data_IF_728672882889
#
_entry.id   IF_728672882889
#
_cell.length_a   1.000
_cell.length_b   1.000
_cell.length_c   1.000
_cell.angle_alpha   90.00
_cell.angle_beta   90.00
_cell.angle_gamma   90.00
#
_symmetry.space_group_name_H-M   'P 1'
#
loop_
_entity.id
_entity.type
_entity.pdbx_description
1 polymer ?
#
# COMPACT_ATOMS: atom_id res chain seq x y z
N UNK A 1 -49.91 41.07 -25.61
CA UNK A 1 -49.03 40.69 -24.18
C UNK A 1 -49.85 39.32 -24.48
N UNK A 2 -49.15 37.89 -24.15
CA UNK A 2 -49.12 37.42 -23.14
C UNK A 2 -47.76 36.18 -23.14
N UNK A 3 -46.81 36.55 -22.30
CA UNK A 3 -46.12 35.48 -21.58
C UNK A 3 -46.03 34.35 -21.09
N UNK A 4 -45.58 33.18 -21.67
CA UNK A 4 -45.49 31.51 -20.70
C UNK A 4 -44.61 31.51 -20.45
N UNK A 5 -44.38 31.58 -18.95
CA UNK A 5 -43.06 30.84 -18.14
C UNK A 5 -43.31 29.76 -17.94
N UNK A 6 -42.36 28.46 -18.52
CA UNK A 6 -42.34 27.42 -18.09
C UNK A 6 -41.11 27.07 -17.29
N UNK A 7 -41.60 26.68 -15.85
CA UNK A 7 -40.60 26.19 -15.03
C UNK A 7 -40.33 24.70 -14.84
N UNK A 8 -39.04 24.14 -15.07
CA UNK A 8 -38.63 22.81 -15.26
C UNK A 8 -37.49 22.51 -14.13
N UNK A 9 -38.36 21.95 -12.91
CA UNK A 9 -37.63 21.50 -11.78
C UNK A 9 -36.93 20.15 -12.04
N UNK A 10 -35.27 20.23 -12.23
CA UNK A 10 -34.51 18.81 -12.19
C UNK A 10 -34.29 18.36 -11.09
N UNK A 11 -35.05 16.91 -10.85
CA UNK A 11 -34.56 16.56 -9.75
C UNK A 11 -33.35 15.78 -9.88
N UNK A 12 -32.14 16.26 -8.89
CA UNK A 12 -30.83 15.74 -9.19
C UNK A 12 -30.78 14.19 -8.12
N UNK A 13 -30.49 13.12 -8.78
CA UNK A 13 -30.64 12.04 -8.50
C UNK A 13 -29.25 11.75 -8.16
N UNK A 14 -29.06 11.65 -6.80
CA UNK A 14 -27.71 11.41 -6.08
C UNK A 14 -27.03 9.76 -6.37
N UNK A 15 -26.31 9.37 -7.00
CA UNK A 15 -25.73 8.21 -6.94
C UNK A 15 -25.15 7.46 -6.28
N UNK A 16 -25.34 6.51 -5.54
CA UNK A 16 -24.58 6.21 -4.67
C UNK A 16 -22.85 5.54 -4.68
N UNK A 17 -22.31 6.25 -3.95
CA UNK A 17 -20.77 5.70 -4.51
C UNK A 17 -20.56 4.62 -3.58
N UNK A 18 -20.10 3.69 -4.13
CA UNK A 18 -20.23 2.53 -3.77
C UNK A 18 -18.45 2.48 -3.32
N UNK A 19 -18.52 2.83 -1.91
CA UNK A 19 -16.70 2.55 -1.24
C UNK A 19 -15.90 1.95 -1.84
N UNK A 20 -15.39 1.62 -2.80
CA UNK A 20 -14.56 0.18 -2.84
C UNK A 20 -13.61 -0.15 -1.42
N UNK A 21 -14.51 -1.52 -1.09
CA UNK A 21 -13.34 -2.07 -0.05
C UNK A 21 -12.15 -1.38 -0.43
N UNK A 22 -11.32 -1.28 0.48
CA UNK A 22 -9.55 -0.85 0.10
C UNK A 22 -9.16 -1.98 0.25
N UNK A 23 -8.83 -1.89 -1.21
CA UNK A 23 -8.06 -3.33 -2.30
C UNK A 23 -6.01 -2.92 -2.36
N UNK A 24 -5.90 -3.84 -1.83
CA UNK A 24 -4.76 -3.84 -1.56
C UNK A 24 -3.18 -3.96 -3.16
N UNK A 25 -4.35 -4.62 -3.85
CA UNK A 25 -3.68 -4.83 -5.36
C UNK A 25 -3.59 -3.12 -5.94
N UNK A 26 -2.70 -2.97 -6.61
CA UNK A 26 -2.02 -1.97 -8.06
C UNK A 26 -0.74 -1.12 -7.33
N UNK A 27 -0.32 -0.27 -7.75
CA UNK A 27 0.93 0.44 -7.29
C UNK A 27 0.64 1.57 -6.28
N UNK A 28 1.62 1.66 -5.52
CA UNK A 28 1.59 2.31 -4.24
C UNK A 28 2.91 2.96 -4.26
N UNK A 29 3.35 4.12 -3.79
CA UNK A 29 4.79 5.17 -3.82
C UNK A 29 4.46 5.56 -2.44
N UNK A 30 5.60 6.38 -1.54
CA UNK A 30 5.77 7.03 -0.68
C UNK A 30 7.11 6.71 0.27
N UNK A 31 7.53 7.32 1.59
CA UNK A 31 8.24 7.66 2.17
C UNK A 31 8.05 6.43 3.71
N UNK A 32 9.36 6.40 4.26
CA UNK A 32 9.51 5.45 5.52
C UNK A 32 10.45 5.89 5.90
N UNK A 33 10.76 4.76 7.36
CA UNK A 33 11.95 4.93 7.64
C UNK A 33 12.58 3.51 8.03
N UNK A 34 13.70 3.19 7.90
CA UNK A 34 14.68 1.41 8.40
C UNK A 34 15.78 1.92 9.44
N UNK A 35 15.24 0.89 10.10
CA UNK A 35 16.70 1.02 11.35
C UNK A 35 17.31 -0.55 11.21
N UNK A 36 18.21 0.01 10.79
CA UNK A 36 19.28 -1.05 10.01
C UNK A 36 20.23 -2.02 11.56
N UNK A 37 20.50 -2.96 10.93
CA UNK A 37 20.96 -4.29 12.31
C UNK A 37 21.80 -3.50 13.16
N UNK A 38 23.09 -2.49 12.43
CA UNK A 38 23.84 -1.27 13.26
C UNK A 38 22.92 -0.43 14.58
N UNK A 39 21.91 -0.39 14.42
CA UNK A 39 21.44 0.31 14.63
C UNK A 39 20.87 1.77 14.38
N UNK A 40 21.41 1.89 13.29
CA UNK A 40 21.58 3.05 12.81
C UNK A 40 19.78 3.48 12.12
N UNK A 41 19.32 4.75 11.69
CA UNK A 41 18.32 4.54 11.58
C UNK A 41 17.93 5.30 10.20
N UNK A 42 17.74 5.38 8.69
CA UNK A 42 17.62 5.66 7.73
C UNK A 42 16.31 6.44 7.16
N UNK A 43 15.82 7.20 6.37
CA UNK A 43 15.01 7.54 5.48
C UNK A 43 14.88 6.99 4.20
N UNK A 44 13.88 5.82 4.11
CA UNK A 44 13.70 5.52 2.93
C UNK A 44 12.41 5.94 1.81
N UNK A 45 12.82 5.72 0.97
CA UNK A 45 11.66 5.88 -0.24
C UNK A 45 11.19 4.80 -1.22
N UNK A 46 10.01 4.01 -0.94
CA UNK A 46 9.77 2.96 -1.57
C UNK A 46 8.58 3.11 -2.19
N UNK A 47 8.64 2.12 -3.94
CA UNK A 47 7.31 2.25 -4.92
C UNK A 47 6.93 0.19 -4.73
N UNK A 48 5.98 0.16 -4.61
CA UNK A 48 5.63 -1.25 -4.52
C UNK A 48 4.43 -1.56 -5.57
N UNK A 49 4.23 -2.80 -6.26
CA UNK A 49 3.04 -3.31 -6.79
C UNK A 49 2.90 -4.45 -6.46
N UNK A 50 1.32 -4.35 -6.03
CA UNK A 50 0.46 -5.85 -5.33
C UNK A 50 0.10 -6.24 -6.61
N UNK A 51 0.17 -8.12 -6.46
CA UNK A 51 -0.68 -8.72 -7.47
C UNK A 51 -1.27 -9.25 -6.93
N UNK A 52 -2.81 -9.18 -7.05
CA UNK A 52 -3.53 -10.63 -6.69
C UNK A 52 -3.33 -12.15 -6.96
N UNK A 53 -3.28 -12.81 -6.26
CA UNK A 53 -2.81 -14.23 -6.93
C UNK A 53 -3.91 -14.74 -6.93
N UNK A 54 -4.13 -15.63 -5.84
CA UNK A 54 -5.60 -16.28 -6.13
C UNK A 54 -6.58 -15.92 -4.97
N UNK A 55 -8.06 -15.89 -4.47
CA UNK A 55 -8.35 -15.86 -3.64
C UNK A 55 -7.78 -14.81 -2.19
N UNK A 56 -8.20 -14.43 -1.48
CA UNK A 56 -7.19 -13.28 -0.45
C UNK A 56 -5.80 -13.28 -0.30
N UNK A 57 -4.75 -14.21 -1.18
CA UNK A 57 -3.51 -13.29 -1.23
C UNK A 57 -3.01 -12.99 -2.42
N UNK A 58 -1.85 -12.31 -2.39
CA UNK A 58 -1.45 -11.51 -2.71
C UNK A 58 0.05 -11.57 -3.00
N UNK A 59 0.35 -10.96 -4.37
CA UNK A 59 2.23 -11.76 -4.13
C UNK A 59 2.48 -9.69 -4.35
N UNK A 60 4.00 -9.27 -4.18
CA UNK A 60 4.33 -7.80 -3.77
C UNK A 60 5.50 -7.92 -4.42
N UNK A 61 6.35 -6.68 -5.20
CA UNK A 61 7.65 -6.56 -5.67
C UNK A 61 8.07 -5.03 -5.12
N UNK A 62 8.99 -5.05 -4.85
CA UNK A 62 8.97 -3.41 -4.37
C UNK A 62 10.48 -2.80 -4.36
N UNK A 63 10.27 -1.91 -4.42
CA UNK A 63 12.49 -1.10 -4.40
C UNK A 63 11.99 0.03 -3.76
N UNK A 64 13.02 -0.02 -2.65
CA UNK A 64 13.41 0.74 -1.96
C UNK A 64 14.28 1.32 -2.13
N UNK A 65 14.53 2.82 -1.70
CA UNK A 65 16.57 3.42 -1.93
C UNK A 65 16.48 4.54 -0.43
N UNK A 66 17.34 3.95 0.26
CA UNK A 66 17.79 4.98 1.15
C UNK A 66 18.77 5.75 0.74
N UNK A 67 19.59 7.04 1.42
CA UNK A 67 20.89 7.69 1.12
C UNK A 67 22.07 6.77 1.18
N UNK A 68 21.98 5.60 1.32
CA UNK A 68 23.31 4.99 1.40
C UNK A 68 22.52 3.44 0.42
N UNK A 69 22.24 3.19 0.23
CA UNK A 69 21.90 1.31 0.00
C UNK A 69 20.23 2.05 -1.21
N UNK A 70 20.19 1.16 -2.19
CA UNK A 70 18.52 0.67 -2.88
C UNK A 70 18.46 -0.86 -2.90
N UNK A 71 17.47 -1.42 -2.58
CA UNK A 71 17.30 -2.43 -2.53
C UNK A 71 16.04 -3.02 -2.97
N UNK A 72 15.88 -3.83 -3.98
CA UNK A 72 14.94 -4.82 -4.34
C UNK A 72 14.05 -5.90 -3.08
N UNK A 73 13.06 -6.32 -3.32
CA UNK A 73 12.37 -7.30 -2.71
C UNK A 73 11.14 -7.83 -3.27
N UNK A 74 10.99 -9.03 -2.76
CA UNK A 74 9.44 -9.57 -3.17
C UNK A 74 8.80 -10.28 -1.96
N UNK A 75 7.40 -9.98 -1.70
CA UNK A 75 6.60 -10.62 -0.89
C UNK A 75 5.59 -11.50 -1.10
N UNK A 76 4.81 -11.95 -0.29
CA UNK A 76 3.51 -12.68 -0.20
C UNK A 76 2.66 -12.20 0.70
N UNK A 77 1.66 -11.71 0.71
CA UNK A 77 0.76 -11.44 1.47
C UNK A 77 -0.48 -12.10 1.86
N UNK A 78 -1.45 -12.25 2.73
CA UNK A 78 -2.76 -12.71 2.73
C UNK A 78 -3.22 -11.78 3.64
N UNK A 79 -4.55 -11.34 3.39
CA UNK A 79 -5.44 -10.68 3.29
C UNK A 79 -6.52 -11.36 5.34
N UNK A 80 -6.15 -11.11 6.08
CA UNK A 80 -6.29 -11.76 7.52
C UNK A 80 -7.71 -11.19 8.03
N UNK A 81 -8.50 -9.95 7.73
CA UNK A 81 -9.46 -9.33 8.25
C UNK A 81 -9.79 -8.03 7.49
N UNK A 82 -10.46 -7.42 7.30
CA UNK A 82 -11.03 -5.85 6.65
C UNK A 82 -10.44 -5.54 5.47
N UNK A 83 -8.90 -4.36 6.21
CA UNK A 83 -8.26 -3.93 5.45
C UNK A 83 -6.56 -4.15 5.52
N UNK A 84 -6.86 -5.05 6.74
CA UNK A 84 -5.66 -5.95 7.18
C UNK A 84 -4.72 -6.93 6.23
N UNK A 85 -3.57 -6.90 6.19
CA UNK A 85 -2.93 -7.61 5.40
C UNK A 85 -1.46 -8.16 6.22
N UNK A 86 -1.29 -9.74 6.24
CA UNK A 86 0.10 -10.23 6.67
C UNK A 86 1.01 -11.26 5.98
N UNK A 87 2.24 -11.30 5.83
CA UNK A 87 2.82 -12.11 5.61
C UNK A 87 4.42 -12.45 5.42
N UNK A 88 5.28 -12.45 4.67
CA UNK A 88 6.68 -12.35 4.83
C UNK A 88 7.01 -11.73 3.30
N UNK A 89 8.49 -11.08 3.85
CA UNK A 89 9.08 -10.45 1.95
C UNK A 89 10.63 -11.37 2.39
N UNK A 90 11.14 -11.44 1.15
CA UNK A 90 12.59 -11.97 0.84
C UNK A 90 12.81 -11.04 -0.05
N UNK A 91 14.42 -10.46 0.95
CA UNK A 91 15.19 -9.44 0.06
C UNK A 91 16.44 -10.53 -0.50
N UNK A 92 16.70 -11.25 -1.85
CA UNK A 92 17.63 -12.13 -2.34
C UNK A 92 18.99 -11.67 -2.56
N UNK A 93 19.13 -10.00 -2.38
CA UNK A 93 20.70 -9.72 -2.27
C UNK A 93 21.56 -9.84 -1.02
N UNK A 94 20.10 -9.62 0.08
CA UNK A 94 20.80 -10.31 1.28
C UNK A 94 20.61 -11.46 2.01
N UNK A 95 19.92 -12.25 0.87
CA UNK A 95 19.41 -13.72 1.78
C UNK A 95 18.88 -13.73 2.73
N UNK A 96 18.09 -12.25 3.12
CA UNK A 96 16.84 -11.98 4.19
C UNK A 96 15.54 -12.01 3.83
N UNK A 97 15.06 -13.02 4.70
CA UNK A 97 13.19 -13.03 5.39
C UNK A 97 12.99 -12.61 6.32
N UNK A 98 11.70 -11.96 6.36
CA UNK A 98 10.98 -11.59 7.69
C UNK A 98 9.73 -11.40 7.16
N UNK A 99 8.97 -11.10 8.01
CA UNK A 99 7.54 -10.96 8.23
C UNK A 99 6.91 -9.27 7.97
N UNK A 100 6.23 -9.18 7.35
CA UNK A 100 5.65 -7.96 6.64
C UNK A 100 3.66 -7.74 7.18
N UNK A 101 3.52 -6.60 7.65
CA UNK A 101 2.11 -6.45 7.69
C UNK A 101 1.83 -5.15 7.14
N UNK A 102 0.66 -4.81 6.39
CA UNK A 102 -0.18 -4.20 5.59
C UNK A 102 -1.73 -3.59 6.28
N UNK A 103 -1.69 -2.51 6.57
CA UNK A 103 -2.81 -2.04 6.83
C UNK A 103 -3.09 -1.07 6.04
N UNK A 104 -4.56 -0.81 5.12
CA UNK A 104 -4.68 0.20 4.04
C UNK A 104 -6.17 0.25 4.28
N UNK A 105 -6.05 2.15 4.26
CA UNK A 105 -7.43 3.26 4.62
C UNK A 105 -7.13 3.56 3.39
N UNK A 106 -8.49 3.63 2.76
CA UNK A 106 -8.60 4.40 1.27
C UNK A 106 -7.54 4.19 0.45
N UNK A 107 -6.62 6.10 -0.58
CA UNK A 107 -5.95 5.76 -1.03
C UNK A 107 -4.76 5.36 -0.07
N UNK A 108 -4.25 5.54 0.93
CA UNK A 108 -3.13 5.14 1.53
C UNK A 108 -3.06 3.72 2.38
N UNK A 109 -1.78 3.57 2.77
CA UNK A 109 -1.42 2.38 3.60
C UNK A 109 -0.17 2.70 4.44
N UNK A 110 0.07 1.67 5.64
CA UNK A 110 0.91 1.60 6.52
C UNK A 110 1.59 0.39 6.17
N UNK A 111 2.53 0.31 5.92
CA UNK A 111 3.60 -1.01 6.05
C UNK A 111 4.60 -1.59 7.19
N UNK A 112 4.95 -2.48 7.92
CA UNK A 112 5.76 -2.36 8.53
C UNK A 112 6.60 -3.75 7.69
N UNK A 113 7.67 -3.76 8.34
CA UNK A 113 8.42 -4.91 7.99
C UNK A 113 9.81 -5.14 9.00
N UNK A 114 9.90 -6.79 9.81
CA UNK A 114 10.62 -7.14 10.35
C UNK A 114 11.68 -8.05 9.88
N UNK A 115 13.07 -8.02 9.98
CA UNK A 115 13.81 -9.61 9.59
C UNK A 115 15.35 -8.93 9.19
N UNK A 116 15.91 -9.71 9.41
CA UNK A 116 17.54 -9.68 9.23
C UNK A 116 17.61 -8.64 10.03
N UNK A 117 17.43 -8.31 11.33
CA UNK A 117 17.87 -7.71 12.35
C UNK A 117 17.76 -6.27 12.10
N UNK A 118 16.64 -5.71 11.32
CA UNK A 118 16.16 -4.74 10.47
C UNK A 118 14.97 -4.83 10.86
N UNK A 119 14.30 -3.50 11.37
CA UNK A 119 12.75 -2.93 11.08
C UNK A 119 12.52 -1.88 10.34
N UNK A 120 11.64 -1.86 8.94
CA UNK A 120 11.38 -0.50 8.44
C UNK A 120 9.59 -0.30 8.79
N UNK A 121 9.25 0.94 8.54
CA UNK A 121 8.07 1.47 9.07
C UNK A 121 7.79 2.16 7.28
N UNK A 122 6.77 2.17 6.50
CA UNK A 122 6.62 2.98 5.63
C UNK A 122 4.69 3.55 5.66
N UNK A 123 5.00 5.02 4.98
CA UNK A 123 3.48 5.38 4.38
C UNK A 123 3.22 5.11 3.42
N UNK A 124 2.61 4.65 2.05
CA UNK A 124 2.37 4.51 0.90
C UNK A 124 1.38 4.99 0.78
N UNK A 125 1.14 5.87 -0.52
CA UNK A 125 -0.09 6.30 -1.14
C UNK A 125 -0.42 5.88 -2.32
N UNK A 126 -1.44 5.25 -2.71
CA UNK A 126 -1.63 4.51 -3.81
C UNK A 126 -1.45 5.55 -5.40
N UNK A 127 -0.81 5.36 -6.20
CA UNK A 127 -0.82 5.85 -7.78
C UNK A 127 -1.82 5.98 -8.33
#
# INVERSE_FOLDING_TARGET
MMTAVAIASLSVFGMPTTASAAELAGSWSGNGSIRLPSGDRENARCNVTYSRSTGSSYTAFAVCATKSARVSQSAKLQRVGGNAYEGSFYNSEYNVSGSMSVTVSGSSQVVSLDGGGAQASFRLSKR
#
